data_IF_415340452157
#
_entry.id   IF_415340452157
#
_cell.length_a   1.000
_cell.length_b   1.000
_cell.length_c   1.000
_cell.angle_alpha   90.00
_cell.angle_beta   90.00
_cell.angle_gamma   90.00
#
_symmetry.space_group_name_H-M   'P 1'
#
loop_
_entity.id
_entity.type
_entity.pdbx_description
1 polymer ?
#
# COMPACT_ATOMS: atom_id res chain seq x y z
N UNK A 1 40.42 5.90 10.10
CA UNK A 1 40.61 4.98 9.83
C UNK A 1 39.16 4.12 10.27
N UNK A 2 39.05 4.13 12.22
CA UNK A 2 37.88 3.39 12.36
C UNK A 2 36.59 4.04 12.32
N UNK A 3 36.76 5.31 12.54
CA UNK A 3 35.20 6.54 12.32
C UNK A 3 35.33 6.34 11.28
N UNK A 4 35.78 6.95 9.90
CA UNK A 4 35.47 6.66 8.87
C UNK A 4 34.94 5.52 8.14
N UNK A 5 35.36 4.26 8.79
CA UNK A 5 34.46 3.02 8.19
C UNK A 5 33.12 2.83 9.05
N UNK A 6 33.28 3.46 10.23
CA UNK A 6 31.79 3.77 10.88
C UNK A 6 30.19 4.54 10.12
N UNK A 7 31.65 5.46 9.83
CA UNK A 7 30.39 6.40 8.85
C UNK A 7 30.12 5.66 7.26
N UNK A 8 30.62 5.61 6.54
CA UNK A 8 30.50 4.44 5.76
C UNK A 8 29.27 3.14 5.95
N UNK A 9 29.81 2.50 6.87
CA UNK A 9 28.52 1.31 7.16
C UNK A 9 27.07 2.16 7.36
N UNK A 10 27.34 3.45 8.40
CA UNK A 10 25.92 4.15 8.38
C UNK A 10 24.98 4.81 7.39
N UNK A 11 25.95 4.87 6.69
CA UNK A 11 25.86 5.61 5.23
C UNK A 11 25.04 4.99 4.42
N UNK A 12 25.83 3.11 4.40
CA UNK A 12 25.08 2.10 3.49
C UNK A 12 23.40 1.47 4.10
N UNK A 13 23.77 1.68 5.25
CA UNK A 13 22.50 1.29 6.18
C UNK A 13 21.42 2.28 5.73
N UNK A 14 21.54 3.63 6.03
CA UNK A 14 20.76 4.46 5.42
C UNK A 14 19.94 4.43 4.54
N UNK A 15 21.30 4.48 3.21
CA UNK A 15 20.44 3.86 1.70
C UNK A 15 19.59 2.32 2.00
N UNK A 16 20.04 1.29 2.09
CA UNK A 16 19.11 0.17 2.53
C UNK A 16 17.62 0.43 3.27
N UNK A 17 17.87 1.46 4.09
CA UNK A 17 16.76 1.63 4.83
C UNK A 17 15.43 2.17 3.88
N UNK A 18 16.01 3.23 3.46
CA UNK A 18 15.87 4.40 2.31
C UNK A 18 14.82 3.20 1.15
N UNK A 19 15.12 2.11 0.29
CA UNK A 19 15.21 1.50 -0.43
C UNK A 19 13.89 0.23 0.34
N UNK A 20 14.07 -0.28 1.40
CA UNK A 20 13.29 -0.90 2.30
C UNK A 20 11.68 -0.32 2.56
N UNK A 21 12.09 0.78 2.90
CA UNK A 21 10.85 2.16 2.52
C UNK A 21 10.03 1.82 2.20
N UNK A 22 10.83 2.28 0.86
CA UNK A 22 9.92 2.78 -0.30
C UNK A 22 9.01 1.30 -1.16
N UNK A 23 9.92 -0.01 -0.78
CA UNK A 23 9.45 -1.25 -1.54
C UNK A 23 8.00 -1.97 -0.53
N UNK A 24 8.12 -1.59 1.33
CA UNK A 24 7.51 -2.05 2.02
C UNK A 24 6.01 -0.93 1.89
N UNK A 25 6.32 0.35 1.55
CA UNK A 25 5.13 1.37 1.40
C UNK A 25 4.16 1.01 -0.12
N UNK A 26 5.11 0.74 -1.24
CA UNK A 26 5.02 0.44 -2.88
C UNK A 26 3.62 -0.70 -2.14
N UNK A 27 4.16 -1.72 -1.85
CA UNK A 27 3.46 -3.14 -1.71
C UNK A 27 2.44 -3.29 -0.40
N UNK A 28 2.70 -2.10 0.40
CA UNK A 28 1.37 -2.13 1.11
C UNK A 28 0.61 -1.11 0.56
N UNK A 29 0.70 -0.19 -0.14
CA UNK A 29 -0.34 0.62 -0.81
C UNK A 29 -1.04 -0.08 -2.22
N UNK A 30 -0.30 -0.90 -2.70
CA UNK A 30 -0.63 -1.43 -4.14
C UNK A 30 -1.37 -2.65 -3.51
N UNK A 31 -1.21 -3.82 -3.00
CA UNK A 31 -1.17 -4.72 -2.29
C UNK A 31 -2.77 -4.77 -1.66
N UNK A 32 -2.72 -3.62 -0.31
CA UNK A 32 -3.76 -3.50 0.37
C UNK A 32 -5.23 -3.31 -0.11
N UNK A 33 -5.31 -2.43 -1.29
CA UNK A 33 -6.67 -2.20 -1.61
C UNK A 33 -7.21 -3.56 -2.79
N UNK A 34 -6.24 -4.24 -2.76
CA UNK A 34 -6.77 -5.43 -3.91
C UNK A 34 -7.82 -6.02 -2.95
N UNK A 35 -6.73 -6.72 -1.78
CA UNK A 35 -6.77 -7.17 -0.99
C UNK A 35 -8.24 -7.03 -0.10
N UNK A 36 -8.33 -5.55 0.14
CA UNK A 36 -9.70 -4.93 0.62
C UNK A 36 -10.85 -5.24 -0.81
N UNK A 37 -10.83 -5.10 -1.32
CA UNK A 37 -11.65 -5.33 -2.89
C UNK A 37 -11.78 -6.46 -2.89
N UNK A 38 -11.57 -8.05 -2.73
CA UNK A 38 -11.97 -9.03 -2.67
C UNK A 38 -12.60 -9.46 -1.92
N UNK A 39 -12.19 -9.28 -0.57
CA UNK A 39 -13.01 -9.69 0.58
C UNK A 39 -14.37 -8.74 0.52
N UNK A 40 -14.54 -7.57 0.22
CA UNK A 40 -15.95 -6.78 0.04
C UNK A 40 -16.40 -7.08 -0.93
N UNK A 41 -16.01 -8.06 -2.10
CA UNK A 41 -16.79 -8.07 -3.34
C UNK A 41 -17.22 -9.86 -2.59
N UNK A 42 -16.40 -10.77 -2.08
CA UNK A 42 -16.93 -12.50 -1.51
C UNK A 42 -18.03 -11.75 -0.47
N UNK A 43 -18.10 -10.70 0.36
CA UNK A 43 -19.28 -10.08 1.26
C UNK A 43 -20.46 -10.03 0.46
N UNK A 44 -20.27 -9.12 -1.04
CA UNK A 44 -21.59 -8.78 -1.73
C UNK A 44 -22.30 -10.30 -2.51
N UNK A 45 -21.24 -11.02 -2.67
CA UNK A 45 -21.63 -11.85 -3.39
C UNK A 45 -22.73 -12.92 -2.45
N UNK A 46 -22.33 -13.31 -1.23
CA UNK A 46 -22.77 -13.69 -0.32
C UNK A 46 -23.93 -13.36 0.63
N UNK A 47 -23.59 -11.67 0.91
CA UNK A 47 -25.13 -11.10 1.55
C UNK A 47 -26.04 -10.23 0.12
N UNK A 48 -25.46 -9.48 -0.79
CA UNK A 48 -26.42 -9.23 -1.69
C UNK A 48 -25.88 -9.18 -3.22
N UNK A 49 -26.53 -10.61 -3.58
CA UNK A 49 -25.72 -11.32 -4.78
C UNK A 49 -26.22 -10.21 -5.89
N UNK A 50 -27.60 -9.46 -5.91
CA UNK A 50 -27.85 -8.95 -7.06
C UNK A 50 -27.57 -7.53 -7.39
N UNK A 51 -26.89 -6.87 -6.32
CA UNK A 51 -26.03 -5.92 -6.28
C UNK A 51 -24.51 -5.57 -6.45
N UNK A 52 -24.11 -6.97 -6.00
CA UNK A 52 -22.66 -7.27 -6.03
C UNK A 52 -21.65 -6.62 -7.16
N UNK A 53 -22.09 -6.37 -8.48
CA UNK A 53 -21.34 -5.84 -9.45
C UNK A 53 -21.25 -4.84 -9.19
N UNK A 54 -22.21 -4.17 -9.04
CA UNK A 54 -22.80 -2.39 -9.09
C UNK A 54 -21.92 -2.16 -7.63
N UNK A 55 -22.09 -3.03 -6.51
CA UNK A 55 -20.76 -2.30 -5.41
C UNK A 55 -19.66 -2.85 -5.64
N UNK A 56 -19.40 -3.68 -6.39
CA UNK A 56 -18.07 -3.65 -6.43
C UNK A 56 -17.29 -2.19 -7.24
N UNK A 57 -18.05 -1.99 -8.19
CA UNK A 57 -17.48 -0.47 -8.91
C UNK A 57 -17.19 0.32 -8.13
N UNK A 58 -17.98 0.71 -7.18
CA UNK A 58 -18.42 2.03 -6.14
C UNK A 58 -17.39 1.16 -4.76
N UNK A 59 -16.64 0.58 -4.56
CA UNK A 59 -16.03 0.19 -4.15
C UNK A 59 -14.61 -0.03 -4.66
N UNK A 60 -14.54 -0.25 -5.67
CA UNK A 60 -13.33 0.56 -6.27
C UNK A 60 -13.16 1.59 -6.35
N UNK A 61 -13.99 2.65 -6.42
CA UNK A 61 -13.99 4.25 -6.67
C UNK A 61 -13.71 4.44 -5.44
N UNK A 62 -13.71 4.30 -4.77
CA UNK A 62 -14.11 4.46 -2.90
C UNK A 62 -12.45 3.91 -2.36
N UNK A 63 -12.07 2.96 -2.48
CA UNK A 63 -10.49 2.07 -2.02
C UNK A 63 -9.53 2.90 -2.68
N UNK A 64 -9.34 3.24 -4.16
CA UNK A 64 -8.95 3.64 -4.57
C UNK A 64 -8.83 5.19 -4.38
N UNK A 65 -10.03 5.82 -4.05
CA UNK A 65 -9.53 7.21 -3.64
C UNK A 65 -8.89 7.63 -2.25
N UNK A 66 -9.51 6.43 -1.07
CA UNK A 66 -9.33 6.52 -0.22
C UNK A 66 -7.50 6.33 0.13
N UNK A 67 -7.29 5.05 -0.65
CA UNK A 67 -6.13 4.93 -0.94
C UNK A 67 -4.50 6.05 -1.06
N UNK A 68 -5.72 6.95 -2.53
CA UNK A 68 -4.40 8.04 -3.07
C UNK A 68 -4.53 8.93 -1.98
N UNK A 69 -6.17 9.64 -1.25
CA UNK A 69 -5.97 10.33 -0.01
C UNK A 69 -4.94 10.45 0.97
N UNK A 70 -4.97 9.42 1.66
CA UNK A 70 -4.00 8.96 2.58
C UNK A 70 -2.41 8.45 2.11
N UNK A 71 -2.37 8.55 0.67
CA UNK A 71 -0.81 8.01 0.71
C UNK A 71 -0.02 9.31 0.44
N UNK A 72 0.94 9.55 2.26
CA UNK A 72 1.42 10.70 2.30
C UNK A 72 2.41 11.55 0.93
N UNK A 73 2.25 12.84 0.95
CA UNK A 73 2.97 13.46 0.08
C UNK A 73 4.61 13.39 -0.16
N UNK A 74 5.00 12.38 0.51
CA UNK A 74 6.36 12.21 0.56
C UNK A 74 6.87 10.53 -0.20
N UNK A 75 5.80 10.27 -0.23
CA UNK A 75 5.67 9.17 -1.33
C UNK A 75 4.90 9.09 -2.67
N UNK A 76 4.33 10.12 -3.11
CA UNK A 76 3.26 10.59 -4.29
C UNK A 76 4.61 11.59 -5.22
#
# INVERSE_FOLDING_TARGET
MIIEILEIIKSMINFILKYVKIFAFTIFLNFLPIVVLVLLYMLYVVFIPEYSGRLLIISIIVVFYLSWKYTPDKYT
#
